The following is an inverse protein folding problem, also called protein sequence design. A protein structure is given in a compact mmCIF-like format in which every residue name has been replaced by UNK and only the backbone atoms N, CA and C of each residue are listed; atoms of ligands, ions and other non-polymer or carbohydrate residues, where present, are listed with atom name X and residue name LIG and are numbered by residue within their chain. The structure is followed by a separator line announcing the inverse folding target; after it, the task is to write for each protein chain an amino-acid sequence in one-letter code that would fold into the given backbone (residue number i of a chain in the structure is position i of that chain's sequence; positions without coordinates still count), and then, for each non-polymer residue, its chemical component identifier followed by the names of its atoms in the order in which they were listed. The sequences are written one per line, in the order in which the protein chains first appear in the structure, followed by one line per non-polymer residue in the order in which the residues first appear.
data_IF_656121459994
#
_entry.id   IF_656121459994
#
_cell.length_a   1.000
_cell.length_b   1.000
_cell.length_c   1.000
_cell.angle_alpha   90.00
_cell.angle_beta   90.00
_cell.angle_gamma   90.00
#
_symmetry.space_group_name_H-M   'P 1'
#
loop_
_entity.id
_entity.type
_entity.pdbx_description
1 polymer ?
#
# COMPACT_ATOMS: atom_id res chain seq x y z
N UNK A 1 26.88 0.82 -0.14
CA UNK A 1 25.39 1.02 -1.39
C UNK A 1 24.20 0.50 -0.85
N UNK A 2 24.23 -0.98 -0.48
CA UNK A 2 23.52 -2.06 0.19
C UNK A 2 22.25 -1.16 1.06
N UNK A 3 23.10 -0.96 2.55
CA UNK A 3 22.12 0.05 3.46
C UNK A 3 21.42 1.58 2.94
N UNK A 4 21.91 2.25 2.15
CA UNK A 4 21.19 3.46 1.52
C UNK A 4 20.14 3.14 0.32
N UNK A 5 19.94 1.81 -0.21
CA UNK A 5 19.24 0.74 -1.08
C UNK A 5 18.22 0.41 -0.16
N UNK A 6 18.56 -0.49 1.36
CA UNK A 6 17.43 -0.84 2.24
C UNK A 6 16.45 0.15 2.67
N UNK A 7 17.34 1.27 3.12
CA UNK A 7 16.21 2.54 3.69
C UNK A 7 15.21 3.40 2.60
N UNK A 8 15.40 3.44 1.38
CA UNK A 8 14.49 3.59 0.58
C UNK A 8 12.79 2.57 -0.03
N UNK A 9 13.06 1.51 0.87
CA UNK A 9 12.10 0.56 0.16
C UNK A 9 11.25 0.69 0.89
N UNK A 10 9.83 0.44 0.85
CA UNK A 10 8.69 0.28 1.52
C UNK A 10 8.07 -0.58 0.83
N UNK A 11 7.42 -1.66 1.74
CA UNK A 11 6.89 -3.07 1.37
C UNK A 11 5.22 -2.93 1.81
N UNK A 12 4.61 -3.19 1.47
CA UNK A 12 3.02 -2.90 1.86
C UNK A 12 2.04 -3.66 1.59
N UNK A 13 1.64 -3.95 2.41
CA UNK A 13 -0.22 -4.69 1.30
C UNK A 13 -1.38 -3.68 1.42
N UNK A 14 -2.36 -4.03 0.79
CA UNK A 14 -3.44 -3.39 0.93
C UNK A 14 -4.88 -4.53 1.33
N UNK A 15 -5.03 -4.21 2.71
CA UNK A 15 -6.06 -5.08 3.47
C UNK A 15 -7.55 -4.16 2.97
N UNK A 16 -8.70 -4.52 3.53
CA UNK A 16 -10.27 -4.27 3.09
C UNK A 16 -11.51 -5.17 3.01
N UNK A 17 -12.22 -4.93 3.88
CA UNK A 17 -13.01 -5.61 3.49
C UNK A 17 -14.08 -5.62 1.37
N UNK A 18 -14.18 -6.90 0.96
CA UNK A 18 -15.11 -6.97 -0.58
C UNK A 18 -15.85 -5.38 -0.55
N UNK A 19 -15.43 -4.89 -2.01
CA UNK A 19 -16.18 -3.78 -2.16
C UNK A 19 -15.68 -2.79 -1.66
N UNK A 20 -14.83 -2.37 -0.95
CA UNK A 20 -14.28 -1.21 0.04
C UNK A 20 -13.33 -0.15 -1.18
N UNK A 21 -13.05 -0.90 -2.22
CA UNK A 21 -11.98 -0.45 -3.22
C UNK A 21 -10.46 -0.92 -2.86
N UNK A 22 -10.15 -1.73 -2.67
CA UNK A 22 -9.18 -2.21 -2.78
C UNK A 22 -8.52 -2.28 -4.14
N UNK A 23 -9.16 -2.94 -5.32
CA UNK A 23 -8.53 -2.50 -6.45
C UNK A 23 -8.42 -1.73 -7.16
N UNK A 24 -9.30 -0.36 -7.11
CA UNK A 24 -9.46 0.64 -7.32
C UNK A 24 -8.30 1.72 -6.82
N UNK A 25 -8.01 1.55 -5.62
CA UNK A 25 -6.90 1.97 -5.15
C UNK A 25 -5.68 1.75 -6.01
N UNK A 26 -5.59 0.44 -5.84
CA UNK A 26 -4.13 -0.63 -6.75
C UNK A 26 -4.10 0.46 -7.63
N UNK A 27 -5.15 0.08 -8.66
CA UNK A 27 -5.17 1.00 -10.28
C UNK A 27 -4.97 2.37 -10.15
N UNK A 28 -5.12 3.15 -9.26
CA UNK A 28 -4.41 4.92 -8.98
C UNK A 28 -3.21 4.65 -8.30
N UNK A 29 -2.36 3.94 -7.43
CA UNK A 29 -0.96 3.54 -7.38
C UNK A 29 -0.33 3.63 -8.03
N UNK A 30 -0.97 2.30 -9.32
CA UNK A 30 0.01 1.82 -10.19
C UNK A 30 0.07 3.00 -11.44
N UNK A 31 -1.42 3.89 -11.81
CA UNK A 31 -0.80 4.88 -12.70
C UNK A 31 -0.10 5.65 -12.11
N UNK A 32 0.04 6.10 -10.85
CA UNK A 32 1.35 6.70 -10.05
C UNK A 32 2.66 6.12 -10.78
N UNK A 33 3.06 5.60 -10.24
CA UNK A 33 3.88 4.78 -10.88
C UNK A 33 4.59 5.21 -11.52
N UNK A 34 3.24 4.23 -12.58
CA UNK A 34 3.72 4.55 -13.96
C UNK A 34 4.34 5.99 -14.61
N UNK A 35 3.34 6.88 -14.38
CA UNK A 35 3.30 8.28 -14.78
C UNK A 35 5.00 8.90 -13.94
N UNK A 36 5.43 8.62 -12.67
CA UNK A 36 6.60 8.59 -12.33
C UNK A 36 7.60 8.30 -12.91
N UNK A 37 7.84 6.92 -13.28
CA UNK A 37 8.64 5.99 -14.35
C UNK A 37 9.19 6.69 -15.51
N UNK A 38 7.64 7.32 -16.09
CA UNK A 38 7.75 7.70 -17.72
C UNK A 38 8.25 9.06 -17.37
N UNK A 39 7.79 9.98 -16.37
CA UNK A 39 8.18 11.01 -16.41
C UNK A 39 10.53 10.98 -16.18
N UNK A 40 10.55 10.13 -15.24
CA UNK A 40 12.13 9.80 -15.12
C UNK A 40 12.48 9.10 -16.08
N UNK A 41 11.81 8.92 -17.44
CA UNK A 41 12.74 7.97 -18.49
C UNK A 41 12.39 9.07 -19.97
N UNK A 42 11.44 10.09 -19.54
CA UNK A 42 11.90 11.11 -20.98
C UNK A 42 13.00 11.81 -20.10
N UNK A 43 13.37 12.03 -19.14
CA UNK A 43 15.25 12.22 -19.14
C UNK A 43 16.35 11.72 -19.44
N UNK A 44 15.73 10.29 -19.96
CA UNK A 44 16.81 9.41 -20.41
C UNK A 44 15.88 8.53 -21.65
N UNK A 45 16.08 9.01 -22.45
CA UNK A 45 15.50 7.83 -23.88
C UNK A 45 14.71 7.85 -24.29
N UNK A 46 13.79 7.83 -25.26
CA UNK A 46 12.69 7.63 -26.18
C UNK A 46 12.58 5.91 -25.43
N UNK A 47 11.85 5.56 -25.34
CA UNK A 47 11.32 3.90 -25.59
C UNK A 47 9.45 4.00 -25.79
N UNK A 48 8.68 3.14 -26.99
CA UNK A 48 7.71 3.00 -27.30
C UNK A 48 7.62 1.56 -26.63
N UNK A 49 6.51 1.60 -26.30
CA UNK A 49 5.71 0.22 -25.80
C UNK A 49 4.48 0.53 -25.04
N UNK A 50 2.94 0.43 -25.55
CA UNK A 50 2.13 0.14 -24.59
C UNK A 50 1.74 -1.35 -24.71
N UNK A 51 1.57 -1.99 -23.67
CA UNK A 51 0.64 -3.26 -23.41
C UNK A 51 0.10 -3.00 -22.34
N UNK A 52 -1.22 -2.69 -22.23
CA UNK A 52 -2.40 -3.15 -21.45
C UNK A 52 -2.34 -4.63 -21.19
N UNK A 53 -1.93 -4.29 -19.52
CA UNK A 53 -1.62 -5.66 -19.14
C UNK A 53 -2.92 -6.92 -19.01
N UNK A 54 -2.94 -7.75 -19.88
CA UNK A 54 -3.99 -8.99 -19.92
C UNK A 54 -4.41 -9.75 -18.54
N UNK A 55 -3.83 -9.18 -17.30
CA UNK A 55 -4.08 -9.54 -16.13
C UNK A 55 -5.53 -9.18 -15.81
N UNK A 56 -5.68 -7.91 -15.68
CA UNK A 56 -6.61 -7.12 -15.23
C UNK A 56 -7.58 -7.61 -16.04
N UNK A 57 -7.94 -7.82 -17.54
CA UNK A 57 -8.92 -8.34 -18.14
C UNK A 57 -9.68 -9.46 -17.77
N UNK A 58 -8.49 -10.63 -16.83
CA UNK A 58 -9.46 -11.83 -16.67
C UNK A 58 -9.73 -11.56 -14.93
N UNK A 59 -9.65 -10.99 -14.26
CA UNK A 59 -9.96 -10.53 -12.99
C UNK A 59 -11.56 -9.34 -13.27
N UNK A 60 -11.48 -8.64 -14.38
CA UNK A 60 -12.40 -7.71 -14.60
C UNK A 60 -13.81 -8.83 -15.16
N UNK A 61 -13.56 -9.86 -16.06
CA UNK A 61 -14.56 -10.66 -16.27
C UNK A 61 -15.38 -11.31 -15.32
N UNK A 62 -14.80 -11.96 -14.65
CA UNK A 62 -14.67 -12.61 -12.83
C UNK A 62 -15.68 -11.45 -11.94
N UNK A 63 -15.24 -10.24 -12.13
CA UNK A 63 -15.63 -9.51 -11.34
C UNK A 63 -14.96 -9.68 -9.61
N UNK A 64 -14.24 -9.83 -9.25
CA UNK A 64 -13.69 -10.55 -7.99
C UNK A 64 -12.06 -10.35 -8.49
N UNK A 65 -11.18 -10.13 -7.13
CA UNK A 65 -10.01 -10.18 -7.39
C UNK A 65 -9.50 -11.32 -6.69
N UNK A 66 -8.62 -12.44 -7.27
CA UNK A 66 -8.52 -14.09 -7.32
C UNK A 66 -7.00 -14.13 -6.70
N UNK A 67 -6.53 -13.61 -7.20
CA UNK A 67 -4.64 -13.89 -7.12
C UNK A 67 -3.97 -12.89 -6.36
N UNK A 68 -2.80 -12.41 -5.21
CA UNK A 68 -2.22 -11.54 -4.63
C UNK A 68 -1.34 -11.40 -5.80
N UNK A 69 -1.00 -9.37 -6.50
CA UNK A 69 -0.33 -9.59 -7.31
C UNK A 69 0.47 -8.46 -6.62
N UNK A 70 1.77 -9.06 -6.94
CA UNK A 70 3.09 -8.16 -6.49
C UNK A 70 3.41 -7.21 -7.33
N UNK A 71 3.60 -5.54 -6.94
CA UNK A 71 3.70 -4.64 -8.37
C UNK A 71 5.27 -3.76 -7.28
N UNK A 72 6.08 -3.75 -8.02
CA UNK A 72 6.98 -2.57 -7.50
C UNK A 72 6.80 -0.98 -8.60
N UNK A 73 7.12 0.13 -7.81
CA UNK A 73 7.09 0.90 -8.77
C UNK A 73 8.06 2.41 -7.96
N UNK A 74 8.96 3.08 -8.29
CA UNK A 74 9.26 4.31 -7.90
C UNK A 74 8.64 5.24 -7.33
N UNK A 75 8.15 5.95 -6.27
CA UNK A 75 7.84 7.22 -5.96
C UNK A 75 8.92 8.13 -5.14
N UNK A 76 8.77 9.34 -5.41
CA UNK A 76 9.62 10.46 -4.55
C UNK A 76 11.17 9.36 -4.93
N UNK A 77 11.67 9.74 -3.64
CA UNK A 77 13.17 8.71 -3.20
C UNK A 77 13.31 7.41 -2.96
N UNK A 78 11.95 6.85 -3.05
CA UNK A 78 11.56 5.32 -2.30
C UNK A 78 11.47 4.24 -3.72
N UNK A 79 11.98 3.43 -3.25
CA UNK A 79 11.13 2.10 -3.77
C UNK A 79 9.74 1.18 -3.15
N UNK A 80 8.47 1.43 -4.14
CA UNK A 80 7.74 0.90 -3.44
C UNK A 80 7.20 -0.93 -3.83
N UNK A 81 6.87 -1.44 -2.68
CA UNK A 81 6.60 -3.08 -2.98
C UNK A 81 4.94 -2.67 -2.66
N UNK A 82 4.09 -3.05 -3.45
CA UNK A 82 2.58 -3.25 -3.29
C UNK A 82 2.36 -4.56 -3.24
N UNK A 83 2.03 -5.61 -2.47
CA UNK A 83 1.36 -6.49 -2.22
C UNK A 83 0.02 -6.55 -2.56
N UNK A 84 -0.81 -6.78 -3.72
CA UNK A 84 -2.26 -6.74 -3.42
C UNK A 84 -2.62 -7.67 -2.31
N UNK A 85 -3.77 -7.42 -1.69
CA UNK A 85 -4.09 -9.45 -1.21
C UNK A 85 -5.76 -9.43 -1.60
N UNK A 86 -5.99 -10.64 -2.00
CA UNK A 86 -7.53 -10.59 -2.65
C UNK A 86 -8.30 -10.65 -1.55
N UNK A 87 -9.16 -9.81 -1.63
CA UNK A 87 -10.34 -9.41 -0.84
C UNK A 87 -11.37 -10.34 -0.56
N UNK A 88 -12.05 -11.51 -1.06
CA UNK A 88 -12.62 -12.32 -1.20
C UNK A 88 -12.36 -13.38 0.18
N UNK A 89 -13.37 -14.18 0.77
CA UNK A 89 -13.46 -15.14 2.06
C UNK A 89 -12.90 -16.30 1.49
N UNK A 90 -13.32 -16.72 0.29
CA UNK A 90 -12.59 -17.99 -0.44
C UNK A 90 -10.83 -17.86 -0.39
N UNK A 91 -10.07 -16.85 -0.16
CA UNK A 91 -8.50 -16.65 -0.30
C UNK A 91 -8.20 -16.31 0.65
N UNK A 92 -8.47 -16.35 2.20
CA UNK A 92 -8.12 -16.36 2.98
C UNK A 92 -6.61 -16.68 3.46
N UNK A 93 -6.28 -17.82 3.23
CA UNK A 93 -5.23 -17.84 3.47
C UNK A 93 -3.94 -17.23 2.98
N UNK A 94 -3.97 -17.55 1.74
CA UNK A 94 -2.92 -16.57 0.98
C UNK A 94 -3.43 -14.73 1.31
N UNK A 95 -3.87 -14.42 1.71
CA UNK A 95 -3.82 -13.11 2.24
C UNK A 95 -3.23 -13.08 3.53
N UNK A 96 -3.26 -14.07 4.43
CA UNK A 96 -2.40 -14.41 6.11
C UNK A 96 -1.79 -14.05 5.54
N UNK A 97 -0.44 -15.34 4.46
CA UNK A 97 0.68 -15.49 4.11
C UNK A 97 1.32 -13.85 3.74
N UNK A 98 0.31 -13.65 2.60
CA UNK A 98 0.77 -12.42 1.90
C UNK A 98 1.59 -11.25 3.19
N UNK A 99 0.65 -11.24 4.20
CA UNK A 99 0.60 -10.07 5.22
C UNK A 99 2.11 -10.07 5.98
N UNK A 100 2.76 -11.69 6.02
CA UNK A 100 3.93 -12.13 6.25
C UNK A 100 5.43 -11.31 5.49
N UNK A 101 5.17 -11.24 4.71
CA UNK A 101 5.40 -10.38 3.62
C UNK A 101 6.17 -8.68 4.06
N UNK A 102 4.94 -8.38 4.49
CA UNK A 102 5.42 -6.54 4.47
C UNK A 102 5.38 -6.30 5.65
N UNK A 103 5.76 -5.35 5.78
CA UNK A 103 6.49 -3.99 6.65
C UNK A 103 5.37 -2.96 7.19
N UNK A 104 4.35 -2.66 6.71
CA UNK A 104 3.11 -2.29 6.90
C UNK A 104 2.10 -2.37 5.74
N UNK A 105 1.09 -1.82 6.59
CA UNK A 105 -0.15 -2.23 6.00
C UNK A 105 -1.11 -0.95 5.53
N UNK A 106 -1.70 -0.64 4.60
CA UNK A 106 -3.03 -0.06 3.77
C UNK A 106 -4.17 -0.91 4.39
N UNK A 107 -4.94 0.04 4.92
CA UNK A 107 -6.07 -0.35 5.60
C UNK A 107 -7.57 0.60 4.53
N UNK A 108 -8.30 -0.29 3.38
CA UNK A 108 -9.00 0.62 2.89
C UNK A 108 -10.30 0.58 3.93
N UNK A 109 -11.64 1.63 4.08
CA UNK A 109 -12.73 1.65 4.62
C UNK A 109 -13.58 2.24 3.74
N UNK A 110 -14.64 1.80 3.45
CA UNK A 110 -15.95 2.16 2.84
C UNK A 110 -16.28 3.23 3.71
N UNK A 111 -16.38 4.49 3.80
CA UNK A 111 -17.15 5.75 4.70
C UNK A 111 -18.55 5.02 4.47
N UNK A 112 -19.08 4.74 3.94
CA UNK A 112 -20.70 4.83 3.78
C UNK A 112 -20.81 3.72 5.05
N UNK A 113 -20.12 2.50 4.97
CA UNK A 113 -19.84 1.23 5.77
C UNK A 113 -19.05 1.48 7.10
N UNK A 114 -18.11 1.81 6.91
CA UNK A 114 -17.45 1.85 8.32
C UNK A 114 -16.44 0.50 8.62
N UNK A 115 -16.74 -0.19 9.72
CA UNK A 115 -15.68 -1.37 10.08
C UNK A 115 -16.66 -3.00 9.81
N UNK A 116 -15.90 -3.33 8.85
CA UNK A 116 -16.49 -4.83 8.23
C UNK A 116 -15.96 -6.13 8.66
N UNK A 117 -16.64 -6.98 8.57
CA UNK A 117 -15.83 -8.49 9.46
C UNK A 117 -15.31 -8.55 8.59
N UNK A 118 -14.79 -8.60 7.48
CA UNK A 118 -12.94 -8.90 6.98
C UNK A 118 -12.38 -8.22 7.18
N UNK A 119 -12.26 -6.58 7.72
CA UNK A 119 -11.57 -5.48 8.13
C UNK A 119 -11.02 -6.40 9.51
N UNK A 120 -12.22 -6.77 10.71
CA UNK A 120 -11.71 -7.15 11.54
C UNK A 120 -10.80 -8.44 11.77
N UNK A 121 -11.24 -9.57 10.63
CA UNK A 121 -10.30 -10.21 10.79
C UNK A 121 -8.98 -10.46 10.17
N UNK A 122 -8.99 -8.99 9.13
CA UNK A 122 -7.75 -9.13 8.91
C UNK A 122 -6.92 -8.13 10.09
N UNK A 123 -6.83 -7.35 10.62
CA UNK A 123 -6.78 -6.48 11.58
C UNK A 123 -5.70 -7.63 12.60
N UNK A 124 -6.93 -8.42 13.05
CA UNK A 124 -6.56 -9.45 14.25
C UNK A 124 -5.35 -10.19 13.94
N UNK A 125 -4.82 -10.23 12.67
CA UNK A 125 -3.30 -10.78 11.33
C UNK A 125 -2.75 -10.16 11.87
N UNK A 126 -2.57 -8.63 11.72
CA UNK A 126 -2.00 -7.48 11.51
C UNK A 126 -1.34 -7.41 12.92
N UNK A 127 -2.33 -7.45 13.87
CA UNK A 127 -1.78 -7.57 15.65
C UNK A 127 -1.06 -8.73 16.11
N UNK A 128 -0.88 -9.47 15.15
CA UNK A 128 -0.03 -10.80 15.70
C UNK A 128 1.72 -10.23 15.54
N UNK A 129 2.00 -9.69 14.87
CA UNK A 129 3.45 -8.91 14.25
C UNK A 129 3.46 -7.42 14.58
N UNK A 130 2.22 -6.64 15.46
CA UNK A 130 2.43 -5.38 15.70
C UNK A 130 2.64 -4.44 14.50
N UNK A 131 1.79 -5.16 13.29
CA UNK A 131 1.88 -4.49 11.80
C UNK A 131 1.79 -3.29 11.90
N UNK A 132 2.30 -1.35 11.28
CA UNK A 132 1.91 -0.37 11.43
C UNK A 132 1.04 -0.68 9.97
N UNK A 133 -0.59 0.13 10.54
CA UNK A 133 -1.27 0.35 9.78
C UNK A 133 -1.52 2.03 8.80
N UNK A 134 -1.74 2.33 8.37
CA UNK A 134 -2.50 2.98 7.10
C UNK A 134 -3.75 3.10 6.92
N UNK A 135 -4.70 4.01 7.39
CA UNK A 135 -5.96 4.04 7.58
C UNK A 135 -6.39 5.10 6.07
N UNK A 136 -7.17 4.66 5.05
CA UNK A 136 -7.92 5.22 3.58
C UNK A 136 -9.31 4.86 3.91
N UNK A 137 -10.26 6.43 4.41
CA UNK A 137 -11.64 5.74 4.23
C UNK A 137 -11.67 6.26 2.69
N UNK A 138 -12.63 5.50 2.35
CA UNK A 138 -12.84 5.56 0.52
C UNK A 138 -14.19 6.19 0.06
N UNK A 139 -14.30 6.37 -1.02
CA UNK A 139 -15.75 6.82 -1.24
C UNK A 139 -16.39 7.89 -1.13
N UNK A 140 -15.57 9.23 -0.99
CA UNK A 140 -16.36 10.42 -0.72
C UNK A 140 -16.67 11.21 -2.02
N UNK A 141 -16.82 10.62 -3.18
CA UNK A 141 -17.85 10.58 -3.78
C UNK A 141 -19.19 10.17 -3.83
N UNK A 142 -19.38 9.64 -2.82
CA UNK A 142 -20.87 9.04 -2.34
C UNK A 142 -22.02 9.56 -1.00
N UNK A 143 -22.98 9.58 -0.81
CA UNK A 143 -22.75 9.94 0.71
C UNK A 143 -22.23 8.87 1.80
N UNK A 144 -21.81 9.68 2.87
CA UNK A 144 -20.53 8.29 3.45
C UNK A 144 -21.73 8.53 4.78
N UNK A 145 -21.03 7.72 6.50
CA UNK A 145 -20.94 8.23 7.49
C UNK A 145 -20.96 9.46 7.89
N UNK A 146 -21.27 10.15 8.84
CA UNK A 146 -20.09 11.04 10.06
C UNK A 146 -19.10 10.47 9.70
N UNK A 147 -18.09 11.45 9.79
CA UNK A 147 -16.35 10.89 9.58
C UNK A 147 -15.95 10.65 11.15
N UNK A 148 -16.46 11.53 12.09
CA UNK A 148 -16.38 11.45 13.64
C UNK A 148 -16.83 9.72 14.10
N UNK A 149 -17.98 9.54 13.84
CA UNK A 149 -18.49 8.22 13.99
C UNK A 149 -18.12 6.76 13.48
N UNK A 150 -17.28 7.25 12.04
CA UNK A 150 -16.30 6.40 11.47
C UNK A 150 -14.69 6.26 12.47
N UNK A 151 -14.33 7.39 12.74
CA UNK A 151 -13.36 7.36 13.58
C UNK A 151 -13.47 6.64 14.95
N UNK A 152 -14.36 6.97 15.45
CA UNK A 152 -15.13 6.37 16.86
C UNK A 152 -14.96 4.40 16.39
N UNK A 153 -15.54 4.17 15.48
CA UNK A 153 -15.92 3.05 15.22
C UNK A 153 -14.64 2.05 15.04
N UNK A 154 -14.05 2.44 13.99
CA UNK A 154 -12.57 1.74 14.10
C UNK A 154 -11.64 2.16 15.43
N UNK A 155 -11.77 2.89 16.24
CA UNK A 155 -10.93 3.20 17.43
C UNK A 155 -11.47 1.98 18.79
N UNK A 156 -12.94 1.62 18.38
CA UNK A 156 -13.91 0.73 19.34
C UNK A 156 -13.51 -0.89 18.94
N UNK A 157 -13.54 -0.74 17.50
CA UNK A 157 -13.92 -2.02 16.99
C UNK A 157 -12.66 -2.45 16.96
N UNK A 158 -11.40 -1.72 15.91
CA UNK A 158 -10.21 -2.52 15.65
C UNK A 158 -9.13 -1.95 16.54
N UNK A 159 -9.54 -1.46 17.87
CA UNK A 159 -8.84 -1.16 19.47
C UNK A 159 -7.18 -0.34 18.50
N UNK A 160 -7.26 0.16 17.93
CA UNK A 160 -6.21 1.56 17.30
C UNK A 160 -6.61 2.76 17.60
N UNK A 161 -6.09 3.40 17.83
CA UNK A 161 -6.22 4.68 17.99
C UNK A 161 -6.44 6.24 16.56
N UNK A 162 -6.93 6.35 16.14
CA UNK A 162 -6.97 7.18 15.50
C UNK A 162 -6.49 8.39 15.19
N UNK A 163 -5.44 9.18 14.10
CA UNK A 163 -4.82 10.27 13.86
C UNK A 163 -5.30 10.59 12.56
N UNK A 164 -6.24 11.70 12.73
CA UNK A 164 -6.92 11.95 10.98
C UNK A 164 -5.12 12.98 10.57
N UNK A 165 -4.80 12.71 9.35
CA UNK A 165 -4.32 13.62 8.18
C UNK A 165 -4.69 14.32 7.92
N UNK A 166 -6.00 14.03 7.28
CA UNK A 166 -6.44 14.48 6.19
C UNK A 166 -8.05 14.54 7.03
N UNK A 167 -8.74 15.71 6.75
CA UNK A 167 -10.83 15.63 6.95
C UNK A 167 -10.90 15.87 5.65
N UNK A 168 -12.59 15.16 5.30
CA UNK A 168 -13.20 15.85 4.58
C UNK A 168 -13.94 17.15 4.49
N UNK A 169 -13.94 17.92 3.22
CA UNK A 169 -14.92 18.69 3.11
C UNK A 169 -16.28 18.22 2.48
N UNK A 170 -17.17 18.54 2.52
CA UNK A 170 -18.40 17.54 2.65
C UNK A 170 -18.11 16.56 1.77
N UNK A 171 -19.29 16.24 1.10
CA UNK A 171 -19.33 14.75 0.59
C UNK A 171 -20.18 14.41 -0.09
N UNK A 172 -20.20 13.08 -0.96
CA UNK A 172 -21.07 12.72 -1.97
C UNK A 172 -21.56 13.68 -3.15
N UNK A 173 -22.69 14.01 -3.31
CA UNK A 173 -22.58 15.51 -4.88
C UNK A 173 -22.01 16.69 -4.28
N UNK A 174 -21.91 17.28 -3.18
CA UNK A 174 -21.46 18.38 -2.38
C UNK A 174 -19.90 18.40 -2.12
N UNK A 175 -19.41 17.08 -2.47
CA UNK A 175 -17.88 16.86 -2.07
C UNK A 175 -17.04 17.93 -2.28
N UNK A 176 -16.19 18.75 -1.87
CA UNK A 176 -15.47 20.28 -2.21
C UNK A 176 -13.86 19.59 -1.94
N UNK A 177 -13.55 18.57 -1.31
CA UNK A 177 -12.11 18.06 -0.95
C UNK A 177 -12.00 17.80 0.19
N UNK A 178 -10.22 17.94 0.34
CA UNK A 178 -9.96 17.59 1.55
C UNK A 178 -8.90 18.67 2.52
N UNK A 179 -9.10 18.64 3.58
CA UNK A 179 -8.04 19.76 4.21
C UNK A 179 -7.00 18.71 5.33
N UNK A 180 -5.84 19.15 4.89
CA UNK A 180 -4.69 18.42 5.42
C UNK A 180 -4.60 19.33 6.79
N UNK A 181 -4.42 18.46 7.72
CA UNK A 181 -4.52 19.22 8.94
C UNK A 181 -3.21 19.56 9.57
N UNK A 182 -2.23 19.08 9.28
CA UNK A 182 -0.60 19.43 9.64
C UNK A 182 0.12 20.28 8.67
N UNK A 183 -0.38 20.30 7.78
CA UNK A 183 -0.23 21.35 5.88
C UNK A 183 -0.80 22.45 6.48
N UNK A 184 -1.68 22.88 7.09
CA UNK A 184 -2.99 23.78 7.11
C UNK A 184 -2.87 24.40 5.65
N UNK A 185 -3.69 23.17 4.69
CA UNK A 185 -4.03 23.23 3.30
C UNK A 185 -5.27 22.51 2.72
N UNK A 186 -6.01 23.50 1.89
CA UNK A 186 -7.08 22.58 1.52
C UNK A 186 -6.95 22.16 0.10
N UNK A 187 -6.79 20.93 -0.19
CA UNK A 187 -7.28 20.31 -1.47
C UNK A 187 -8.25 19.78 -1.92
N UNK A 188 -8.78 20.94 -3.13
CA UNK A 188 -9.90 21.16 -3.75
C UNK A 188 -9.85 20.33 -5.20
N UNK A 189 -10.98 19.51 -4.97
CA UNK A 189 -12.11 18.58 -5.53
C UNK A 189 -12.47 19.38 -6.83
N UNK A 190 -11.91 19.09 -8.19
CA UNK A 190 -12.87 19.64 -9.31
C UNK A 190 -13.66 18.94 -10.21
N UNK A 191 -14.13 17.85 -9.89
CA UNK A 191 -14.94 16.70 -10.29
C UNK A 191 -13.88 16.42 -11.21
N UNK A 192 -12.85 16.09 -12.16
CA UNK A 192 -11.80 15.52 -13.38
C UNK A 192 -11.30 14.78 -12.29
N UNK A 193 -10.85 13.76 -13.05
CA UNK A 193 -9.27 13.26 -13.16
C UNK A 193 -8.42 14.09 -13.67
N UNK A 194 -7.73 14.89 -12.89
CA UNK A 194 -6.52 15.56 -12.35
C UNK A 194 -4.96 14.54 -12.07
N UNK A 195 -3.87 15.07 -12.26
CA UNK A 195 -2.96 14.91 -11.92
C UNK A 195 -2.16 15.80 -10.96
N UNK A 196 -2.78 17.37 -11.11
CA UNK A 196 -2.68 18.31 -10.33
C UNK A 196 -3.47 18.61 -9.37
N UNK A 197 -3.82 18.74 -8.33
CA UNK A 197 -5.07 19.22 -7.32
C UNK A 197 -4.21 20.62 -7.06
N UNK A 198 -5.91 21.42 -7.37
CA UNK A 198 -5.49 23.09 -7.00
C UNK A 198 -5.67 23.10 -5.21
N UNK A 199 -4.72 23.94 -5.07
CA UNK A 199 -4.50 24.08 -3.32
C UNK A 199 -4.99 25.04 -2.88
N UNK A 200 -5.16 25.33 -1.73
CA UNK A 200 -5.76 26.90 -0.93
C UNK A 200 -4.47 26.55 0.22
N UNK A 201 -3.91 27.31 0.87
CA UNK A 201 -2.90 27.46 1.76
C UNK A 201 -3.96 28.21 3.11
N UNK A 202 -3.43 27.72 4.35
CA UNK A 202 -4.39 28.30 5.45
C UNK A 202 -6.00 28.06 5.41
N UNK A 203 -6.31 27.77 6.16
CA UNK A 203 -8.09 27.53 6.78
C UNK A 203 -8.45 28.90 6.92
N UNK A 204 -7.81 30.03 7.74
CA UNK A 204 -8.23 31.15 7.84
C UNK A 204 -8.24 32.30 6.74
N UNK A 205 -7.78 31.71 5.28
CA UNK A 205 -7.14 33.21 4.30
C UNK A 205 -8.24 33.11 3.59
N UNK A 206 -8.51 34.31 2.94
CA UNK A 206 -9.31 34.77 2.41
C UNK A 206 -9.59 33.82 0.94
N UNK A 207 -9.20 32.85 0.42
CA UNK A 207 -9.07 32.07 -0.28
C UNK A 207 -10.18 30.98 0.17
N UNK A 208 -9.65 30.69 1.29
CA UNK A 208 -10.31 29.72 1.56
C UNK A 208 -11.49 29.66 2.18
N UNK A 209 -12.25 31.05 2.81
CA UNK A 209 -13.48 31.66 3.43
C UNK A 209 -14.06 32.09 1.38
N UNK A 210 -13.47 32.10 0.43
CA UNK A 210 -14.25 32.07 -0.89
C UNK A 210 -14.85 31.30 -1.29
N UNK A 211 -13.67 30.00 -1.12
CA UNK A 211 -13.89 28.74 -1.37
C UNK A 211 -14.83 27.90 -0.93
N UNK A 212 -15.26 28.17 0.79
CA UNK A 212 -15.82 27.34 1.79
C UNK A 212 -17.68 27.82 1.51
N UNK A 213 -17.56 29.77 0.98
CA UNK A 213 -18.65 30.57 1.14
C UNK A 213 -19.60 30.52 2.32
N UNK A 214 -20.38 30.01 3.29
CA UNK A 214 -20.97 30.23 4.36
C UNK A 214 -20.85 29.09 5.22
N UNK A 215 -20.34 27.95 4.51
CA UNK A 215 -19.61 27.19 5.68
C UNK A 215 -18.04 27.31 6.26
N UNK A 216 -17.76 28.07 5.86
CA UNK A 216 -16.44 28.38 6.57
C UNK A 216 -16.60 28.22 7.68
N UNK A 217 -16.97 29.13 8.50
CA UNK A 217 -17.47 28.76 10.21
C UNK A 217 -17.54 27.53 10.50
N UNK A 218 -18.53 27.11 9.83
CA UNK A 218 -19.16 25.74 10.72
C UNK A 218 -18.44 24.33 10.28
N UNK A 219 -17.45 24.67 8.79
CA UNK A 219 -15.79 23.64 9.07
C UNK A 219 -14.67 24.28 9.80
N UNK A 220 -14.66 25.41 10.28
CA UNK A 220 -13.45 25.59 11.19
C UNK A 220 -13.67 25.15 12.53
N UNK A 221 -15.27 24.90 12.91
CA UNK A 221 -15.39 24.56 14.27
C UNK A 221 -15.32 23.61 14.42
N UNK A 222 -15.98 22.63 13.14
CA UNK A 222 -15.11 20.89 12.98
C UNK A 222 -13.96 20.87 12.96
N UNK A 223 -13.21 21.60 11.96
CA UNK A 223 -11.88 21.26 12.43
C UNK A 223 -11.41 21.56 13.89
N UNK A 224 -11.70 22.16 14.75
CA UNK A 224 -11.36 22.83 15.79
C UNK A 224 -11.59 21.71 16.89
N UNK A 225 -12.88 20.85 16.65
CA UNK A 225 -13.61 19.78 17.36
C UNK A 225 -12.77 18.38 17.40
N UNK A 226 -12.80 18.25 15.98
CA UNK A 226 -11.42 17.05 15.92
C UNK A 226 -10.12 17.49 15.82
N UNK A 227 -9.67 18.52 16.07
CA UNK A 227 -7.88 19.25 16.80
C UNK A 227 -8.15 18.45 18.35
N UNK A 228 -9.44 18.85 18.82
CA UNK A 228 -9.64 18.70 20.48
C UNK A 228 -9.92 17.20 20.95
N UNK A 229 -10.80 16.42 20.39
CA UNK A 229 -11.41 15.41 20.56
C UNK A 229 -9.96 14.05 20.02
N UNK A 230 -10.20 14.05 18.60
CA UNK A 230 -8.87 12.83 18.23
C UNK A 230 -7.70 12.66 18.52
N UNK A 231 -6.72 11.48 18.14
CA UNK A 231 -5.29 11.98 18.41
C UNK A 231 -5.02 12.53 17.37
N UNK A 232 -3.36 13.37 18.06
CA UNK A 232 -2.43 13.64 16.85
C UNK A 232 -1.27 12.30 16.47
N UNK A 233 -0.83 12.21 15.56
CA UNK A 233 0.11 11.88 15.05
C UNK A 233 1.15 11.50 15.52
N UNK A 234 1.82 10.41 15.61
CA UNK A 234 2.34 9.98 17.10
C UNK A 234 3.35 8.86 16.20
N UNK A 235 4.55 9.01 15.74
CA UNK A 235 5.36 8.13 15.29
C UNK A 235 5.59 6.84 15.50
N UNK A 236 6.09 6.81 16.84
CA UNK A 236 6.18 5.66 17.55
C UNK A 236 5.04 4.87 18.02
N UNK A 237 4.06 5.75 17.85
CA UNK A 237 2.82 4.43 18.40
C UNK A 237 2.10 3.72 16.56
N UNK A 238 2.56 4.49 15.98
CA UNK A 238 2.07 4.15 14.44
C UNK A 238 3.24 2.96 14.54
N UNK A 239 4.29 2.92 14.58
CA UNK A 239 5.44 2.04 14.14
C UNK A 239 4.85 1.00 15.13
N UNK A 240 4.31 1.00 16.64
CA UNK A 240 4.12 -0.11 16.72
C UNK A 240 2.53 -0.40 17.13
N UNK A 241 2.03 0.32 16.28
CA UNK A 241 0.99 -0.61 15.74
C UNK A 241 -0.43 -0.36 16.42
N UNK A 242 -0.41 0.80 17.20
CA UNK A 242 -0.87 1.38 17.91
C UNK A 242 -1.91 2.84 17.97
N UNK A 243 -1.14 3.49 16.87
CA UNK A 243 -2.13 4.38 16.22
C UNK A 243 -1.99 4.47 14.60
N UNK A 244 -2.74 4.41 13.75
CA UNK A 244 -3.22 4.67 12.58
C UNK A 244 -3.32 6.28 11.99
N UNK A 245 -2.45 6.68 11.41
CA UNK A 245 -3.27 7.79 10.31
C UNK A 245 -4.38 7.55 9.61
N UNK A 246 -4.97 8.60 9.31
CA UNK A 246 -6.01 8.82 8.40
C UNK A 246 -6.03 9.37 7.54
N UNK A 247 -6.44 8.74 6.57
CA UNK A 247 -6.63 10.00 4.98
C UNK A 247 -8.31 9.51 4.43
N UNK A 248 -8.47 10.66 4.27
CA UNK A 248 -10.11 10.23 3.71
C UNK A 248 -9.69 10.67 1.94
N UNK A 249 -10.53 9.83 1.17
CA UNK A 249 -10.45 10.50 -0.42
C UNK A 249 -11.43 9.63 -1.33
N UNK A 250 -11.06 9.71 -2.34
CA UNK A 250 -11.78 8.73 -3.38
C UNK A 250 -11.01 8.02 -4.36
N UNK A 251 -11.10 6.64 -4.07
CA UNK A 251 -10.56 6.10 -4.96
C UNK A 251 -10.79 6.22 -6.94
N UNK A 252 -12.12 6.15 -6.49
CA UNK A 252 -12.49 6.21 -7.95
C UNK A 252 -12.49 7.95 -9.02
N UNK A 253 -12.20 8.29 -7.84
CA UNK A 253 -11.70 9.85 -8.70
C UNK A 253 -10.29 10.40 -9.12
N UNK A 254 -9.76 9.89 -8.36
CA UNK A 254 -8.48 9.66 -8.19
C UNK A 254 -7.78 10.92 -7.33
N UNK A 255 -8.15 10.77 -5.72
CA UNK A 255 -8.66 12.03 -4.87
C UNK A 255 -8.42 11.76 -3.52
N UNK A 256 -7.17 12.40 -2.89
CA UNK A 256 -6.69 12.35 -1.67
C UNK A 256 -5.77 10.52 -2.02
N UNK A 257 -5.49 10.36 -2.52
CA UNK A 257 -4.52 9.30 -3.09
C UNK A 257 -3.28 9.37 -2.81
N UNK A 258 -2.63 11.02 -3.12
CA UNK A 258 -1.40 10.92 -3.68
C UNK A 258 -1.23 11.89 -2.19
N UNK A 259 -1.86 12.10 -1.63
CA UNK A 259 -1.43 12.90 -0.18
C UNK A 259 -1.57 11.76 1.05
N UNK A 260 -2.36 10.40 0.65
CA UNK A 260 -2.21 9.17 1.17
C UNK A 260 -0.42 8.45 1.28
N UNK A 261 -0.37 8.62 -0.50
CA UNK A 261 0.63 7.66 -0.61
C UNK A 261 2.31 8.52 -0.28
N UNK A 262 2.01 10.15 -0.05
CA UNK A 262 3.46 10.93 0.30
C UNK A 262 3.68 10.63 1.75
N UNK A 263 2.30 10.75 2.48
CA UNK A 263 2.12 10.20 4.25
C UNK A 263 2.78 9.22 4.22
N UNK A 264 2.04 8.24 3.32
CA UNK A 264 2.90 6.59 3.43
C UNK A 264 3.93 6.59 3.44
N UNK A 265 5.40 7.45 2.16
CA UNK A 265 6.66 7.30 1.78
C UNK A 265 7.38 7.68 3.12
N UNK A 266 6.28 8.87 3.47
CA UNK A 266 7.26 9.59 5.14
C UNK A 266 7.39 8.68 6.01
N UNK A 267 6.33 8.24 6.18
CA UNK A 267 6.14 7.56 7.37
C UNK A 267 6.39 6.13 7.73
N UNK A 268 5.93 5.00 6.84
CA UNK A 268 6.23 3.83 6.80
C UNK A 268 7.58 3.03 7.19
N UNK A 269 7.52 1.96 7.89
CA UNK A 269 8.93 1.47 7.88
C UNK A 269 9.60 1.46 6.98
N UNK A 270 10.72 1.30 7.24
CA UNK A 270 12.22 0.37 5.87
C UNK A 270 11.66 -1.53 6.54
N UNK A 271 12.49 -2.33 5.55
CA UNK A 271 12.35 -3.51 5.91
C UNK A 271 13.04 -3.87 7.05
N UNK A 272 11.71 -4.91 8.17
CA UNK A 272 12.18 -4.90 8.86
C UNK A 272 12.74 -6.13 9.56
N UNK A 273 13.30 -6.22 10.68
CA UNK A 273 13.83 -7.48 11.64
C UNK A 273 12.96 -8.74 11.32
N UNK A 274 13.23 -9.85 11.06
CA UNK A 274 12.64 -10.79 10.65
C UNK A 274 13.00 -12.11 12.03
N UNK A 275 12.25 -12.95 12.81
CA UNK A 275 12.11 -13.87 13.98
C UNK A 275 12.62 -15.14 13.32
N UNK A 276 13.47 -15.57 13.68
CA UNK A 276 13.99 -17.25 12.97
C UNK A 276 13.98 -17.82 14.11
N UNK A 277 14.04 -19.40 13.81
CA UNK A 277 14.65 -20.31 14.93
C UNK A 277 16.27 -20.66 15.50
N UNK A 278 16.69 -19.90 14.72
CA UNK A 278 17.98 -19.64 14.63
C UNK A 278 18.52 -18.05 15.29
N UNK A 279 17.69 -17.55 15.32
CA UNK A 279 17.54 -15.88 16.44
C UNK A 279 16.78 -15.19 15.07
N UNK A 280 17.28 -13.67 15.53
CA UNK A 280 16.71 -12.38 14.63
C UNK A 280 17.73 -12.39 13.53
N UNK A 281 16.72 -11.90 12.20
CA UNK A 281 17.71 -11.66 11.06
C UNK A 281 17.49 -10.38 10.49
N UNK A 282 18.34 -9.56 11.41
CA UNK A 282 18.37 -8.05 10.77
C UNK A 282 18.67 -7.57 9.37
N UNK A 283 18.22 -6.78 8.50
CA UNK A 283 18.09 -6.23 7.19
C UNK A 283 19.61 -5.82 6.97
N UNK A 284 20.53 -5.39 7.90
CA UNK A 284 21.76 -4.74 7.72
C UNK A 284 22.69 -6.21 7.39
N UNK A 285 22.31 -7.36 7.59
CA UNK A 285 22.83 -8.57 7.54
C UNK A 285 23.45 -8.58 6.29
N UNK A 286 24.65 -8.56 5.46
CA UNK A 286 25.68 -8.71 4.26
C UNK A 286 25.02 -10.18 3.85
N UNK A 287 24.80 -11.58 4.67
CA UNK A 287 24.56 -12.35 4.31
C UNK A 287 22.87 -12.74 3.54
N UNK A 288 22.63 -13.05 2.10
CA UNK A 288 21.36 -13.14 1.60
C UNK A 288 20.29 -13.90 2.46
N UNK A 289 19.36 -13.74 2.76
CA UNK A 289 18.14 -14.05 3.52
C UNK A 289 16.98 -13.97 2.71
N UNK A 290 16.28 -15.25 2.86
CA UNK A 290 14.80 -14.95 2.31
C UNK A 290 13.73 -16.10 2.60
N UNK A 291 12.49 -15.73 2.67
CA UNK A 291 11.52 -16.71 3.12
C UNK A 291 10.55 -16.74 1.77
N UNK A 292 9.58 -18.10 1.68
CA UNK A 292 9.30 -17.94 0.62
C UNK A 292 7.43 -18.00 1.35
N UNK A 293 7.03 -16.90 0.62
CA UNK A 293 5.37 -16.52 1.36
C UNK A 293 4.03 -17.07 0.40
N UNK A 294 4.69 -17.20 -1.02
CA UNK A 294 3.43 -17.55 -1.76
C UNK A 294 4.28 -18.39 -3.19
N UNK A 295 3.03 -19.00 -3.27
CA UNK A 295 3.44 -19.94 -5.07
C UNK A 295 2.47 -20.09 -6.19
N UNK A 296 2.36 -19.31 -7.05
CA UNK A 296 1.57 -19.05 -8.19
C UNK A 296 2.14 -19.77 -9.10
N UNK A 297 1.06 -21.18 -9.24
CA UNK A 297 1.04 -21.61 -10.50
C UNK A 297 0.55 -21.31 -12.14
N UNK A 298 0.84 -21.76 -13.32
CA UNK A 298 -0.08 -21.50 -14.41
C UNK A 298 0.19 -19.74 -15.02
N UNK A 299 1.51 -19.19 -14.84
CA UNK A 299 1.17 -17.77 -14.71
C UNK A 299 1.98 -17.88 -16.41
N UNK A 300 1.99 -18.76 -16.99
CA UNK A 300 2.25 -18.76 -18.58
C UNK A 300 1.39 -20.07 -18.84
N UNK A 301 0.47 -19.57 -19.99
CA UNK A 301 -0.22 -21.31 -20.12
C UNK A 301 0.41 -22.03 -21.23
N UNK A 302 1.73 -21.63 -22.16
CA UNK A 302 2.45 -22.61 -22.63
C UNK A 302 3.01 -23.58 -21.60
N UNK A 303 4.02 -23.21 -20.38
CA UNK A 303 4.86 -23.64 -19.93
C UNK A 303 4.46 -24.77 -18.75
N UNK A 304 3.06 -24.51 -18.14
CA UNK A 304 3.12 -24.65 -16.63
C UNK A 304 3.86 -24.24 -15.83
N UNK A 305 4.40 -23.03 -15.99
CA UNK A 305 5.26 -22.27 -15.07
C UNK A 305 4.61 -21.85 -13.73
N UNK A 306 5.72 -21.99 -12.38
CA UNK A 306 5.08 -21.95 -10.86
C UNK A 306 6.38 -20.97 -10.16
N UNK A 307 5.79 -19.88 -10.08
CA UNK A 307 6.92 -18.91 -9.30
C UNK A 307 6.34 -18.86 -8.10
N UNK A 308 7.61 -19.41 -7.25
CA UNK A 308 7.83 -19.27 -5.64
C UNK A 308 8.54 -17.84 -5.42
N UNK A 309 6.93 -16.93 -4.97
CA UNK A 309 7.38 -15.43 -4.36
C UNK A 309 8.42 -15.44 -3.09
N UNK A 310 9.62 -14.77 -3.33
CA UNK A 310 10.55 -14.93 -1.99
C UNK A 310 10.67 -13.67 -1.45
N UNK A 311 10.27 -13.27 -0.29
CA UNK A 311 10.48 -12.09 0.69
C UNK A 311 11.75 -11.95 0.97
N UNK A 312 12.76 -11.15 0.24
CA UNK A 312 14.34 -10.51 0.69
C UNK A 312 13.80 -10.06 2.33
N UNK A 313 15.05 -11.00 3.23
CA UNK A 313 14.98 -10.30 4.31
C UNK A 313 16.49 -9.32 4.78
N UNK A 314 17.52 -10.14 4.35
CA UNK A 314 18.72 -9.59 4.41
C UNK A 314 19.42 -9.44 3.56
N UNK A 315 20.63 -9.19 2.89
CA UNK A 315 21.70 -8.56 2.12
C UNK A 315 21.37 -8.29 0.72
N UNK A 316 22.15 -8.74 -0.06
CA UNK A 316 21.58 -8.48 -1.47
C UNK A 316 21.48 -10.01 -2.28
N UNK A 317 20.63 -9.90 -3.53
CA UNK A 317 20.68 -10.74 -4.35
C UNK A 317 21.32 -10.49 -5.91
N UNK A 318 21.68 -11.16 -5.75
CA UNK A 318 22.41 -10.75 -7.62
C UNK A 318 22.45 -11.94 -8.26
N UNK A 319 22.06 -11.86 -9.50
CA UNK A 319 21.72 -12.85 -10.69
C UNK A 319 22.78 -13.62 -10.74
N UNK A 320 22.47 -14.96 -10.60
CA UNK A 320 23.84 -16.15 -11.14
C UNK A 320 24.24 -16.51 -9.52
N UNK A 321 23.77 -15.84 -8.66
CA UNK A 321 24.46 -15.89 -7.31
C UNK A 321 24.41 -17.67 -6.49
N UNK A 322 24.88 -18.48 -6.00
CA UNK A 322 24.60 -19.31 -5.26
C UNK A 322 23.79 -19.47 -4.03
N UNK A 323 22.46 -19.75 -3.99
CA UNK A 323 21.84 -19.60 -2.35
C UNK A 323 21.86 -20.90 -1.69
N UNK A 324 22.10 -21.50 -0.72
CA UNK A 324 21.48 -22.32 0.52
C UNK A 324 19.91 -22.70 0.76
N UNK A 325 19.77 -23.61 0.14
CA UNK A 325 18.24 -23.80 0.34
C UNK A 325 17.94 -25.12 1.33
N UNK A 326 17.94 -23.93 2.61
CA UNK A 326 17.75 -25.08 4.27
C UNK A 326 17.07 -26.51 3.95
N UNK A 327 15.85 -26.23 3.35
CA UNK A 327 14.97 -27.65 4.22
C UNK A 327 15.21 -28.68 2.89
N UNK A 328 16.06 -28.38 1.93
CA UNK A 328 16.59 -29.67 1.20
C UNK A 328 18.38 -29.93 1.63
N UNK A 329 18.78 -29.02 1.94
CA UNK A 329 20.01 -29.08 2.52
C UNK A 329 21.02 -28.61 1.46
N UNK A 330 20.73 -27.98 0.31
CA UNK A 330 21.34 -28.14 -0.71
C UNK A 330 22.15 -26.59 -1.30
N UNK A 331 22.98 -26.27 -2.05
CA UNK A 331 23.21 -24.97 -2.23
C UNK A 331 22.41 -25.02 -4.02
N UNK A 332 21.75 -24.38 -4.41
CA UNK A 332 20.74 -23.42 -5.74
C UNK A 332 21.65 -22.51 -6.47
N UNK A 333 21.73 -22.70 -7.48
CA UNK A 333 22.35 -21.43 -8.48
C UNK A 333 21.04 -20.81 -8.71
N UNK A 334 20.66 -19.73 -8.55
CA UNK A 334 19.51 -19.12 -9.14
C UNK A 334 19.74 -17.93 -10.01
N UNK A 335 19.66 -18.03 -11.08
CA UNK A 335 19.91 -17.20 -12.47
C UNK A 335 18.89 -16.46 -13.60
N UNK A 336 18.02 -16.70 -12.90
CA UNK A 336 16.38 -16.25 -13.45
C UNK A 336 15.51 -16.06 -12.74
N UNK A 337 15.97 -14.98 -11.78
CA UNK A 337 15.25 -14.67 -10.87
C UNK A 337 13.83 -13.49 -11.45
N UNK A 338 12.85 -13.43 -11.15
CA UNK A 338 11.78 -12.06 -12.22
C UNK A 338 11.97 -11.43 -10.79
N UNK A 339 11.68 -9.97 -10.97
CA UNK A 339 10.88 -8.85 -10.18
C UNK A 339 9.22 -8.50 -11.07
N UNK A 340 8.49 -7.84 -10.37
CA UNK A 340 6.90 -7.66 -10.43
C UNK A 340 7.26 -5.91 -10.62
N UNK A 341 8.43 -5.47 -11.99
CA UNK A 341 7.67 -3.74 -11.94
C UNK A 341 6.50 -3.25 -12.49
N UNK A 342 5.57 -2.81 -12.28
CA UNK A 342 4.09 -2.60 -12.68
C UNK A 342 3.34 -3.31 -13.03
N UNK A 343 3.33 -4.39 -12.13
CA UNK A 343 2.87 -5.40 -12.86
C UNK A 343 3.13 -6.24 -14.30
N UNK A 344 4.25 -6.03 -14.13
CA UNK A 344 4.99 -6.89 -15.96
C UNK A 344 6.60 -7.50 -14.85
N UNK A 345 6.53 -8.80 -15.96
CA UNK A 345 7.80 -9.51 -15.12
C UNK A 345 8.97 -8.65 -15.99
N UNK A 346 10.35 -8.72 -15.12
CA UNK A 346 11.60 -8.16 -15.16
C UNK A 346 12.62 -9.10 -14.76
N UNK A 347 13.03 -9.88 -15.83
CA UNK A 347 14.68 -10.16 -15.18
C UNK A 347 15.55 -9.37 -14.32
N UNK A 348 15.52 -9.87 -13.09
CA UNK A 348 15.91 -9.12 -11.73
C UNK A 348 17.79 -9.16 -11.88
N UNK A 349 18.09 -8.53 -11.98
CA UNK A 349 19.92 -8.56 -11.91
C UNK A 349 20.25 -8.20 -10.81
N UNK A 350 19.63 -7.29 -9.73
CA UNK A 350 19.52 -7.20 -8.26
C UNK A 350 18.81 -6.97 -7.48
N UNK A 351 18.51 -7.51 -6.21
CA UNK A 351 17.68 -6.93 -5.36
C UNK A 351 17.89 -6.60 -4.12
N UNK A 352 17.32 -6.36 -3.48
CA UNK A 352 17.80 -5.66 -1.65
C UNK A 352 16.82 -6.30 -0.47
N UNK A 353 17.29 -6.26 0.87
CA UNK A 353 15.47 -6.56 2.05
C UNK A 353 14.61 -5.51 1.28
N UNK A 354 13.19 -6.33 1.73
CA UNK A 354 12.65 -5.53 1.34
C UNK A 354 11.66 -6.56 0.05
N UNK A 355 12.51 -6.44 -0.95
CA UNK A 355 11.89 -6.67 -2.46
C UNK A 355 11.36 -7.95 -2.49
N UNK A 356 10.97 -8.20 -3.24
CA UNK A 356 10.26 -9.51 -3.64
C UNK A 356 10.48 -9.87 -4.77
N UNK A 357 11.02 -11.19 -5.07
CA UNK A 357 11.67 -11.72 -6.04
C UNK A 357 10.98 -13.13 -6.63
N UNK A 358 10.72 -13.47 -7.59
CA UNK A 358 10.02 -14.67 -8.24
C UNK A 358 11.03 -15.49 -8.38
N UNK A 359 10.94 -16.54 -8.09
CA UNK A 359 12.00 -18.16 -8.07
C UNK A 359 11.08 -18.88 -9.04
N UNK A 360 11.90 -19.40 -10.18
CA UNK A 360 11.43 -20.12 -10.51
C UNK A 360 11.04 -21.89 -10.29
N UNK A 361 9.96 -22.10 -10.02
CA UNK A 361 9.46 -23.62 -9.16
C UNK A 361 9.21 -24.79 -9.98
N UNK A 362 9.91 -25.82 -9.77
CA UNK A 362 9.75 -27.07 -10.83
C UNK A 362 9.64 -28.09 -9.45
N UNK A 363 8.52 -27.50 -8.58
CA UNK A 363 8.43 -28.36 -7.37
C UNK A 363 9.21 -28.92 -6.23
N UNK A 364 10.41 -28.25 -5.95
CA UNK A 364 11.53 -28.07 -5.33
C UNK A 364 11.19 -27.40 -4.12
N UNK A 365 10.52 -26.00 -4.36
CA UNK A 365 10.38 -24.61 -3.82
C UNK A 365 8.80 -25.28 -3.04
N UNK A 366 8.44 -24.97 -1.90
CA UNK A 366 7.40 -25.02 -1.05
C UNK A 366 7.58 -23.40 -0.29
N UNK A 367 6.37 -23.36 0.46
CA UNK A 367 5.48 -21.79 1.25
C UNK A 367 6.63 -22.41 2.60
N UNK A 368 7.00 -21.38 2.88
CA UNK A 368 8.31 -21.17 4.22
C UNK A 368 9.67 -21.37 3.24
#
# INVERSE_FOLDING_TARGET
MSQSEMARRRTFAIISHPDAGKTTITEKLLLWGKAIQVAGTVKGKKSDRYATSDWMTLEKERGISVTTSVMQFPYRDCVVNLLDTPGHEDFSEDTYRTLTAVDSVLMVIDGAKGVEDRTIKLMEVCRLRDTPILTFINKLDREIRDPIEVLDEIERILDIACAPMTWPIEMGASFKGVYHLYEDRIYCFSGKDQLETETIDGLDSDDAKAYLEDRWQDFVDEVELVRGAAHSFDLAMYQEGQLTPVYFGSALRNFGVMEMLDGFVDVAPPPQARETNDGLVAPEEPEFSGFVFKIQANMDPKHRDRIAFLRVCSGEYSQGMKMHHVRVGKDVKVSDAVTFLAGERAATGVAYAGDIIGLHNHGTIQIG
#
